data_IF_252071627382
#
_entry.id   IF_252071627382
#
_cell.length_a   1.000
_cell.length_b   1.000
_cell.length_c   1.000
_cell.angle_alpha   90.00
_cell.angle_beta   90.00
_cell.angle_gamma   90.00
#
_symmetry.space_group_name_H-M   'P 1'
#
loop_
_entity.id
_entity.type
_entity.pdbx_description
1 polymer ?
#
# COMPACT_ATOMS: atom_id res chain seq x y z
N UNK A 1 5.37 24.49 -7.69
CA UNK A 1 6.21 23.16 -8.67
C UNK A 1 7.66 22.43 -7.82
N UNK A 2 8.04 21.25 -7.31
CA UNK A 2 9.23 20.60 -6.73
C UNK A 2 9.62 19.94 -7.46
N UNK A 3 10.81 19.03 -7.03
CA UNK A 3 11.11 18.40 -7.40
C UNK A 3 12.08 16.74 -6.48
N UNK A 4 11.96 15.75 -6.94
CA UNK A 4 12.55 14.56 -5.98
C UNK A 4 13.12 14.06 -6.79
N UNK A 5 14.51 12.95 -6.41
CA UNK A 5 15.03 12.50 -7.97
C UNK A 5 15.06 11.18 -6.84
N UNK A 6 15.19 9.86 -7.87
CA UNK A 6 15.13 8.54 -7.43
C UNK A 6 16.29 8.13 -8.11
N UNK A 7 16.92 6.78 -7.80
CA UNK A 7 18.42 6.32 -8.44
C UNK A 7 17.40 5.10 -9.40
N UNK A 8 17.98 5.23 -10.24
CA UNK A 8 17.74 4.24 -11.74
C UNK A 8 18.26 2.83 -11.01
N UNK A 9 17.38 1.88 -11.93
CA UNK A 9 16.28 2.02 -12.92
C UNK A 9 15.17 1.97 -11.85
N UNK A 10 14.11 2.36 -12.25
CA UNK A 10 12.38 2.46 -11.72
C UNK A 10 11.45 2.05 -12.73
N UNK A 11 10.84 1.11 -12.48
CA UNK A 11 9.47 0.63 -13.77
C UNK A 11 8.84 1.90 -13.64
N UNK A 12 8.28 2.53 -13.90
CA UNK A 12 7.23 4.10 -14.14
C UNK A 12 6.04 3.28 -14.50
N UNK A 13 5.97 2.65 -15.93
CA UNK A 13 4.97 1.80 -16.49
C UNK A 13 4.32 0.92 -15.20
N UNK A 14 5.20 -0.03 -14.40
CA UNK A 14 4.54 -1.01 -13.72
C UNK A 14 4.27 0.04 -12.34
N UNK A 15 4.56 0.79 -12.19
CA UNK A 15 4.16 1.62 -10.72
C UNK A 15 2.97 2.08 -10.69
N UNK A 16 3.11 2.97 -12.20
CA UNK A 16 1.71 3.45 -12.53
C UNK A 16 0.44 2.36 -12.30
N UNK A 17 0.81 0.87 -13.75
CA UNK A 17 -0.46 0.63 -13.20
C UNK A 17 -1.14 -0.35 -12.64
N UNK A 18 0.47 -0.37 -11.40
CA UNK A 18 -0.19 -1.19 -10.17
C UNK A 18 -1.05 -0.10 -9.37
N UNK A 19 -0.67 0.84 -9.45
CA UNK A 19 -1.61 2.05 -8.81
C UNK A 19 -2.71 2.43 -9.40
N UNK A 20 -2.95 2.32 -10.74
CA UNK A 20 -4.49 2.65 -11.57
C UNK A 20 -5.13 1.36 -11.32
N UNK A 21 -4.57 0.42 -11.54
CA UNK A 21 -5.61 -0.92 -10.73
C UNK A 21 -6.15 -1.25 -9.10
N UNK A 22 -5.82 0.03 -8.38
CA UNK A 22 -6.24 -0.08 -7.21
C UNK A 22 -6.74 1.84 -6.97
N UNK A 23 -6.64 2.44 -7.93
CA UNK A 23 -6.94 4.03 -7.48
C UNK A 23 -8.75 4.01 -7.44
N UNK A 24 -8.82 4.96 -6.11
CA UNK A 24 -9.97 4.72 -5.77
C UNK A 24 -10.45 6.39 -6.63
N UNK A 25 -11.40 6.03 -7.10
CA UNK A 25 -12.37 7.13 -8.22
C UNK A 25 -13.01 8.06 -7.16
N UNK A 26 -12.73 9.16 -7.73
CA UNK A 26 -13.01 10.23 -7.30
C UNK A 26 -11.88 10.97 -5.95
N UNK A 27 -11.02 10.05 -5.70
CA UNK A 27 -9.68 10.63 -5.07
C UNK A 27 -8.51 10.43 -5.31
N UNK A 28 -8.35 9.79 -6.51
CA UNK A 28 -6.74 9.10 -7.24
C UNK A 28 -7.16 8.92 -8.96
N UNK A 29 -6.52 9.96 -9.52
CA UNK A 29 -6.58 9.96 -10.94
C UNK A 29 -5.02 9.23 -11.14
N UNK A 30 -4.98 8.09 -11.76
CA UNK A 30 -3.34 7.85 -12.80
C UNK A 30 -4.30 7.88 -14.28
N UNK A 31 -3.10 8.45 -14.71
CA UNK A 31 -3.45 8.09 -16.56
C UNK A 31 -2.20 8.32 -17.24
N UNK A 32 -2.06 8.17 -18.46
CA UNK A 32 -0.43 8.01 -19.02
C UNK A 32 1.04 8.79 -18.67
N UNK A 33 1.64 7.98 -17.39
CA UNK A 33 2.75 8.99 -17.39
C UNK A 33 2.64 9.68 -16.03
N UNK A 34 1.49 10.15 -15.34
CA UNK A 34 1.59 10.63 -14.38
C UNK A 34 -0.05 9.91 -12.95
N UNK A 35 0.32 10.84 -12.21
CA UNK A 35 -0.67 10.17 -10.84
C UNK A 35 -0.79 11.54 -10.13
N UNK A 36 -2.60 11.80 -10.06
CA UNK A 36 -2.52 12.76 -8.99
C UNK A 36 -3.90 12.46 -8.07
N UNK A 37 -3.49 13.12 -7.03
CA UNK A 37 -4.79 12.52 -5.97
C UNK A 37 -5.30 14.32 -5.28
N UNK A 38 -6.33 13.73 -4.24
CA UNK A 38 -6.54 14.39 -3.46
C UNK A 38 -5.57 13.94 -2.28
N UNK A 39 -5.20 15.43 -1.50
CA UNK A 39 -4.29 14.88 -0.32
C UNK A 39 -5.29 15.99 1.15
N UNK A 40 -4.83 15.42 2.00
CA UNK A 40 -5.04 15.98 3.55
C UNK A 40 -3.75 15.72 4.85
N UNK A 41 -3.61 16.89 4.75
CA UNK A 41 -2.44 17.15 6.32
C UNK A 41 -2.87 17.98 6.84
N UNK A 42 -3.47 17.37 8.55
CA UNK A 42 -3.38 18.55 9.27
C UNK A 42 -5.21 19.59 8.62
N UNK A 43 -5.04 20.26 8.58
CA UNK A 43 -6.38 21.12 8.42
C UNK A 43 -6.33 21.54 7.09
N UNK A 44 -5.21 21.47 6.36
CA UNK A 44 -4.51 21.59 4.76
C UNK A 44 -5.10 20.38 3.92
N UNK A 45 -5.83 20.71 2.99
CA UNK A 45 -6.40 20.10 1.89
C UNK A 45 -5.50 20.64 0.38
N UNK A 46 -6.13 19.70 -0.46
CA UNK A 46 -5.71 20.12 -2.08
C UNK A 46 -5.39 19.31 -2.81
N UNK A 47 -5.04 19.19 -4.01
CA UNK A 47 -4.62 17.94 -5.07
C UNK A 47 -2.82 18.06 -5.16
N UNK A 48 -2.32 16.89 -5.21
CA UNK A 48 -1.35 16.77 -5.65
C UNK A 48 -1.42 15.97 -6.86
N UNK A 49 -0.15 16.26 -7.53
CA UNK A 49 -0.18 16.16 -9.22
C UNK A 49 1.70 15.64 -9.35
N UNK A 50 1.78 13.97 -10.08
CA UNK A 50 3.25 13.99 -9.98
C UNK A 50 3.42 13.75 -11.19
N UNK A 51 4.82 13.88 -11.98
CA UNK A 51 5.14 13.16 -13.35
C UNK A 51 6.19 12.75 -13.01
N UNK A 52 6.81 11.90 -13.23
CA UNK A 52 8.67 11.38 -14.03
C UNK A 52 8.95 11.95 -15.08
N UNK A 53 10.43 12.64 -14.82
CA UNK A 53 10.92 12.63 -15.75
C UNK A 53 12.34 11.85 -15.84
N UNK A 54 12.06 11.19 -17.12
CA UNK A 54 13.30 9.72 -17.41
C UNK A 54 14.30 10.31 -17.67
N UNK A 55 14.68 11.38 -17.99
CA UNK A 55 15.99 11.42 -18.88
C UNK A 55 16.53 12.54 -17.09
N UNK A 56 16.00 12.81 -16.44
CA UNK A 56 17.03 13.50 -15.40
C UNK A 56 17.00 12.66 -14.28
N UNK A 57 15.97 11.36 -13.99
CA UNK A 57 15.55 10.56 -12.95
C UNK A 57 15.17 11.52 -11.85
N UNK A 58 14.27 12.30 -12.33
CA UNK A 58 13.25 13.35 -11.43
C UNK A 58 12.09 12.86 -11.57
N UNK A 59 11.19 12.89 -10.05
CA UNK A 59 9.55 13.31 -10.12
C UNK A 59 9.09 14.92 -9.99
N UNK A 60 8.66 15.33 -10.86
CA UNK A 60 7.92 16.57 -10.86
C UNK A 60 6.74 16.57 -10.12
N UNK A 61 6.55 17.05 -9.17
CA UNK A 61 5.35 17.58 -8.09
C UNK A 61 4.92 18.93 -8.07
N UNK A 62 3.80 18.62 -8.13
CA UNK A 62 2.78 20.08 -8.16
C UNK A 62 1.64 20.17 -6.93
N UNK A 63 2.01 20.95 -6.22
CA UNK A 63 0.67 21.11 -5.11
C UNK A 63 -0.16 22.55 -5.11
N UNK A 64 -1.65 22.10 -5.65
CA UNK A 64 -2.28 22.89 -5.25
C UNK A 64 -1.66 23.72 -4.25
N UNK A 65 -2.76 25.56 -4.29
CA UNK A 65 -2.69 26.30 -3.32
C UNK A 65 -2.83 25.66 -1.82
N UNK A 66 -3.99 25.22 -1.25
CA UNK A 66 -4.17 24.83 -0.16
C UNK A 66 -2.60 23.85 0.20
N UNK A 67 -2.13 23.13 -0.48
CA UNK A 67 -1.43 22.21 0.50
C UNK A 67 0.36 23.39 0.25
N UNK A 68 0.40 23.97 0.04
CA UNK A 68 1.54 24.81 -0.10
C UNK A 68 2.37 24.79 1.15
N UNK A 69 1.26 25.80 2.06
CA UNK A 69 2.11 25.55 3.85
C UNK A 69 2.55 24.19 3.94
N UNK A 70 2.34 22.88 3.69
CA UNK A 70 2.87 21.87 4.05
C UNK A 70 3.32 21.04 3.63
N UNK A 71 4.16 21.63 1.88
CA UNK A 71 4.41 21.06 1.03
C UNK A 71 5.17 20.16 1.67
N UNK A 72 6.65 20.40 2.69
CA UNK A 72 7.56 19.10 2.73
C UNK A 72 6.48 17.96 3.72
N UNK A 73 5.78 18.00 4.11
CA UNK A 73 5.02 16.50 4.71
C UNK A 73 4.24 16.08 3.27
N UNK A 74 3.32 16.90 2.11
CA UNK A 74 3.19 16.46 1.18
C UNK A 74 4.74 15.56 0.25
N UNK A 75 5.38 16.02 -0.23
CA UNK A 75 6.95 15.70 -0.93
C UNK A 75 7.33 14.46 0.11
N UNK A 76 7.07 14.33 1.42
CA UNK A 76 7.49 13.12 2.05
C UNK A 76 6.49 12.00 1.88
N UNK A 77 5.29 12.11 1.83
CA UNK A 77 4.10 11.48 1.46
C UNK A 77 4.53 10.74 0.25
N UNK A 78 4.80 11.57 -0.76
CA UNK A 78 4.94 11.25 -2.26
C UNK A 78 6.16 10.66 -2.05
N UNK A 79 7.46 10.37 -1.86
CA UNK A 79 8.45 9.64 -1.26
C UNK A 79 8.22 8.55 -0.89
N UNK A 80 7.49 8.44 -0.14
CA UNK A 80 7.09 7.21 0.80
C UNK A 80 6.12 6.38 -0.12
N UNK A 81 5.17 6.91 -0.99
CA UNK A 81 4.70 6.45 -2.17
C UNK A 81 4.92 5.58 -3.31
N UNK A 82 6.08 5.90 -3.44
CA UNK A 82 6.79 6.00 -5.02
C UNK A 82 8.46 5.17 -4.60
N UNK A 83 8.70 5.01 -3.19
CA UNK A 83 9.49 4.29 -2.71
C UNK A 83 10.87 4.79 -3.28
N UNK A 84 11.21 6.44 -3.35
CA UNK A 84 12.22 7.11 -4.32
C UNK A 84 13.70 6.55 -3.31
N UNK A 85 13.51 6.55 -2.25
CA UNK A 85 15.03 6.08 -1.32
C UNK A 85 15.12 4.88 -1.71
N UNK A 86 15.02 4.07 -2.66
CA UNK A 86 15.34 2.23 -2.34
C UNK A 86 16.21 2.59 -3.40
N UNK A 87 17.33 1.54 -2.86
CA UNK A 87 18.37 1.37 -3.23
C UNK A 87 18.65 0.43 -4.56
N UNK A 88 18.65 0.26 -5.83
CA UNK A 88 17.69 -0.72 -6.83
C UNK A 88 19.01 -1.87 -6.36
N UNK A 89 19.89 -1.78 -6.47
CA UNK A 89 21.70 -2.43 -6.61
C UNK A 89 21.02 -3.31 -5.85
N UNK A 90 21.23 -2.62 -4.45
CA UNK A 90 21.21 -3.53 -2.88
C UNK A 90 20.06 -4.87 -3.12
N UNK A 91 18.80 -4.43 -3.76
CA UNK A 91 17.74 -5.48 -3.83
C UNK A 91 18.00 -6.31 -4.82
N UNK A 92 18.83 -6.06 -6.00
CA UNK A 92 19.36 -6.46 -7.01
C UNK A 92 20.26 -7.79 -6.52
N UNK A 93 20.95 -7.19 -5.56
CA UNK A 93 22.15 -8.27 -4.97
C UNK A 93 20.99 -9.63 -3.97
N UNK A 94 20.24 -8.97 -3.29
CA UNK A 94 19.48 -9.85 -2.88
C UNK A 94 18.45 -10.79 -3.02
N UNK A 95 17.66 -10.26 -4.51
CA UNK A 95 16.85 -11.26 -4.80
C UNK A 95 17.38 -12.07 -6.16
N UNK A 96 19.06 -11.65 -6.46
CA UNK A 96 19.55 -12.21 -7.26
C UNK A 96 18.36 -12.47 -8.84
N UNK A 97 18.06 -14.06 -9.83
CA UNK A 97 17.40 -14.07 -10.45
C UNK A 97 15.85 -13.94 -10.54
N UNK A 98 15.38 -13.45 -9.12
CA UNK A 98 14.00 -13.18 -9.25
C UNK A 98 13.78 -12.27 -9.24
N UNK A 99 14.51 -10.74 -9.54
CA UNK A 99 14.85 -9.93 -9.42
C UNK A 99 15.01 -9.21 -10.82
N UNK A 100 15.56 -10.07 -11.81
CA UNK A 100 16.16 -9.37 -12.92
C UNK A 100 14.93 -9.55 -14.06
N UNK A 101 13.42 -9.70 -13.97
CA UNK A 101 12.52 -9.81 -14.86
C UNK A 101 12.28 -7.93 -14.88
N UNK A 102 12.54 -7.54 -13.36
CA UNK A 102 11.96 -5.81 -13.15
C UNK A 102 13.11 -5.46 -12.50
N UNK A 103 13.85 -4.41 -12.97
CA UNK A 103 15.19 -4.53 -11.86
C UNK A 103 14.97 -3.11 -11.62
N UNK A 104 13.88 -2.47 -11.87
CA UNK A 104 13.13 -1.06 -11.39
C UNK A 104 12.13 -1.16 -10.39
N UNK A 105 11.82 -2.55 -10.32
CA UNK A 105 10.53 -2.29 -9.52
C UNK A 105 10.97 -2.16 -8.07
N UNK A 106 9.84 -1.45 -7.80
CA UNK A 106 9.28 -0.46 -6.35
C UNK A 106 8.46 -0.87 -5.24
N UNK A 107 8.94 -0.80 -4.06
CA UNK A 107 7.78 -1.05 -2.87
C UNK A 107 6.88 0.04 -2.96
N UNK A 108 5.37 0.12 -3.29
CA UNK A 108 4.43 1.16 -3.58
C UNK A 108 3.90 1.25 -2.22
N UNK A 109 3.96 2.50 -1.35
CA UNK A 109 3.83 2.91 -0.66
C UNK A 109 2.10 3.32 0.11
N UNK A 110 1.98 4.01 1.10
CA UNK A 110 1.13 4.89 0.42
C UNK A 110 1.56 6.50 1.12
N UNK A 111 -0.02 7.12 0.84
CA UNK A 111 0.25 8.60 1.34
C UNK A 111 -0.06 8.96 2.94
N UNK A 112 -1.01 7.69 3.25
CA UNK A 112 -1.54 8.06 4.84
C UNK A 112 -1.75 6.92 5.29
N UNK A 113 -1.07 6.90 6.34
CA UNK A 113 -1.15 5.00 7.17
C UNK A 113 -2.39 4.61 7.39
N UNK A 114 -3.13 5.75 8.20
CA UNK A 114 -4.79 5.11 8.75
C UNK A 114 -5.48 4.99 7.25
N UNK A 115 -5.47 5.73 5.84
CA UNK A 115 -6.27 5.28 4.68
C UNK A 115 -5.43 3.86 3.99
N UNK A 116 -4.38 3.43 4.74
CA UNK A 116 -3.90 2.21 3.59
C UNK A 116 -4.12 1.01 4.64
N UNK A 117 -4.42 1.32 6.10
CA UNK A 117 -5.32 0.75 6.82
C UNK A 117 -6.74 0.40 6.82
N UNK A 118 -7.53 1.21 6.39
CA UNK A 118 -8.69 1.09 5.68
C UNK A 118 -8.88 0.11 4.35
N UNK A 119 -8.14 0.44 3.37
CA UNK A 119 -7.62 -0.17 1.98
C UNK A 119 -7.29 -1.60 2.63
N UNK A 120 -6.66 -1.52 3.26
CA UNK A 120 -6.12 -3.14 3.78
C UNK A 120 -7.32 -4.55 4.22
N UNK A 121 -8.55 -3.75 4.95
CA UNK A 121 -9.59 -4.26 5.57
C UNK A 121 -10.44 -4.21 4.93
N UNK A 122 -10.39 -3.31 3.57
CA UNK A 122 -11.47 -2.81 2.49
C UNK A 122 -11.25 -4.60 1.48
N UNK A 123 -10.07 -4.95 1.05
CA UNK A 123 -9.17 -5.66 0.51
C UNK A 123 -9.45 -6.94 0.72
N UNK A 124 -10.01 -6.92 1.89
CA UNK A 124 -9.93 -8.65 2.37
C UNK A 124 -10.89 -9.15 2.02
N UNK A 125 -10.55 -10.71 1.29
CA UNK A 125 -11.60 -11.35 0.73
C UNK A 125 -12.27 -11.36 -0.62
N UNK A 126 -11.63 -10.03 -1.43
CA UNK A 126 -12.36 -9.56 -2.87
C UNK A 126 -11.18 -9.11 -3.70
N UNK A 127 -11.43 -9.34 -4.90
CA UNK A 127 -10.61 -8.63 -6.19
C UNK A 127 -10.53 -7.51 -5.73
N UNK A 128 -9.44 -7.29 -6.10
CA UNK A 128 -8.59 -5.70 -5.56
C UNK A 128 -9.91 -4.65 -6.73
N UNK A 129 -10.15 -4.92 -7.91
CA UNK A 129 -11.35 -4.24 -8.46
C UNK A 129 -12.47 -3.72 -7.52
N UNK A 130 -12.94 -5.25 -7.06
CA UNK A 130 -13.93 -4.40 -5.74
C UNK A 130 -13.65 -4.16 -4.71
N UNK A 131 -12.11 -4.18 -4.11
CA UNK A 131 -11.50 -3.49 -3.37
C UNK A 131 -11.70 -1.87 -3.28
N UNK A 132 -10.98 -1.30 -4.32
CA UNK A 132 -11.33 -0.42 -4.94
C UNK A 132 -12.54 0.35 -4.65
N UNK A 133 -13.49 0.06 -5.82
CA UNK A 133 -14.81 0.19 -5.93
C UNK A 133 -15.75 0.13 -4.04
N UNK A 134 -15.25 -0.28 -3.85
CA UNK A 134 -15.41 -0.62 -2.19
C UNK A 134 -15.27 0.95 -1.61
N UNK A 135 -13.73 0.92 -1.53
CA UNK A 135 -12.92 2.51 -1.21
C UNK A 135 -14.03 3.20 -1.60
N UNK A 136 -14.25 3.48 -3.19
CA UNK A 136 -14.56 4.74 -3.41
C UNK A 136 -16.32 4.84 -2.99
N UNK A 137 -16.89 3.91 -2.76
CA UNK A 137 -18.11 4.25 -1.96
C UNK A 137 -17.94 4.91 -0.31
N UNK A 138 -16.88 4.37 -0.13
CA UNK A 138 -16.58 5.15 1.33
C UNK A 138 -16.23 6.32 1.59
N UNK A 139 -15.21 6.57 0.38
CA UNK A 139 -14.74 8.14 0.03
C UNK A 139 -15.86 8.88 -0.14
N UNK A 140 -16.91 8.73 -1.04
CA UNK A 140 -18.13 9.10 -1.79
C UNK A 140 -19.08 9.76 -0.36
N UNK A 141 -19.01 8.63 0.69
CA UNK A 141 -20.28 8.37 1.31
C UNK A 141 -19.77 9.75 2.78
N UNK A 142 -18.52 9.49 2.79
CA UNK A 142 -17.29 10.07 4.09
C UNK A 142 -16.36 10.90 3.84
N UNK A 143 -15.85 11.29 2.68
CA UNK A 143 -15.03 12.63 2.14
C UNK A 143 -16.02 13.22 1.81
N UNK A 144 -15.55 14.75 2.34
CA UNK A 144 -15.74 15.91 1.83
C UNK A 144 -15.14 16.69 0.15
N UNK A 145 -15.69 17.10 -0.35
CA UNK A 145 -15.64 17.52 -1.71
C UNK A 145 -14.48 19.11 -1.42
N UNK A 146 -13.39 18.54 -2.35
CA UNK A 146 -12.11 19.67 -2.85
C UNK A 146 -13.03 21.07 -3.40
N UNK A 147 -13.05 22.07 -2.51
CA UNK A 147 -13.58 23.32 -3.18
C UNK A 147 -13.14 24.00 -4.77
N UNK A 148 -11.96 23.56 -4.78
CA UNK A 148 -11.24 24.00 -5.84
C UNK A 148 -11.19 23.14 -6.53
N UNK A 149 -11.42 21.53 -6.77
CA UNK A 149 -11.64 20.42 -7.50
C UNK A 149 -12.81 19.24 -7.20
N UNK A 150 -13.76 20.34 -7.30
CA UNK A 150 -15.24 19.30 -7.35
C UNK A 150 -15.50 17.80 -7.59
N UNK A 151 -14.31 17.13 -9.02
CA UNK A 151 -14.16 16.36 -8.79
C UNK A 151 -13.73 15.05 -7.91
N UNK A 152 -12.84 16.06 -7.23
CA UNK A 152 -12.12 15.32 -6.03
C UNK A 152 -12.90 15.30 -4.48
N UNK A 153 -12.63 13.78 -4.17
CA UNK A 153 -13.47 14.00 -2.82
C UNK A 153 -12.00 13.64 -1.89
N UNK A 154 -11.63 14.36 -0.70
CA UNK A 154 -10.43 13.58 0.42
C UNK A 154 -10.68 12.59 0.83
N UNK A 155 -10.20 11.45 0.79
CA UNK A 155 -10.31 10.70 1.59
C UNK A 155 -10.82 10.66 3.08
N UNK A 156 -12.06 9.82 3.41
CA UNK A 156 -11.86 10.22 5.04
C UNK A 156 -11.12 10.08 6.29
N UNK A 157 -11.27 10.97 7.08
CA UNK A 157 -9.88 11.05 8.20
C UNK A 157 -10.66 10.11 9.24
N UNK A 158 -9.77 9.69 10.26
CA UNK A 158 -10.22 8.82 11.60
C UNK A 158 -11.01 9.46 12.56
N UNK A 159 -11.67 10.78 12.32
CA UNK A 159 -12.35 11.43 13.67
C UNK A 159 -14.08 11.59 12.66
N UNK A 160 -13.91 10.89 11.09
CA UNK A 160 -14.94 10.86 10.71
C UNK A 160 -15.89 9.51 10.63
N UNK A 161 -14.66 8.54 10.75
CA UNK A 161 -14.88 7.11 10.61
C UNK A 161 -15.16 6.65 12.01
N UNK A 162 -14.25 7.14 12.70
CA UNK A 162 -14.71 6.44 14.53
C UNK A 162 -16.21 6.66 14.54
N UNK A 163 -16.97 8.27 14.10
CA UNK A 163 -18.60 8.46 14.55
C UNK A 163 -19.63 7.81 13.30
N UNK A 164 -18.81 6.65 12.42
CA UNK A 164 -19.67 6.25 11.27
C UNK A 164 -21.01 5.08 11.81
N UNK A 165 -21.64 5.20 11.38
CA UNK A 165 -22.67 3.91 12.03
C UNK A 165 -22.11 2.36 11.25
N UNK A 166 -22.20 1.73 11.71
CA UNK A 166 -22.00 0.05 11.46
C UNK A 166 -22.81 -0.41 10.35
N UNK A 167 -24.20 0.40 10.36
CA UNK A 167 -25.16 -0.14 9.75
C UNK A 167 -25.10 0.27 7.96
N UNK A 168 -25.18 1.40 8.12
CA UNK A 168 -24.59 2.69 7.16
C UNK A 168 -23.04 2.02 5.78
N UNK A 169 -22.18 1.63 6.77
CA UNK A 169 -20.79 1.44 6.21
C UNK A 169 -21.17 0.03 5.59
N UNK A 170 -22.21 -1.05 6.33
CA UNK A 170 -22.28 -2.56 5.74
C UNK A 170 -23.12 -2.09 4.15
N UNK A 171 -24.30 -0.89 4.42
CA UNK A 171 -24.98 -0.46 3.48
C UNK A 171 -24.53 -0.41 2.38
N UNK A 172 -22.79 0.04 2.29
CA UNK A 172 -21.97 0.10 0.87
C UNK A 172 -22.08 -1.10 0.02
N UNK A 173 -22.04 -2.19 0.78
CA UNK A 173 -21.97 -4.00 0.33
C UNK A 173 -21.02 -4.47 0.64
N UNK A 174 -20.45 -4.09 2.33
CA UNK A 174 -19.60 -5.46 3.04
C UNK A 174 -20.22 -5.63 3.93
N UNK A 175 -19.40 -7.01 4.88
CA UNK A 175 -20.07 -7.55 6.10
C UNK A 175 -19.96 -6.44 7.72
N UNK A 176 -20.78 -6.88 8.39
CA UNK A 176 -20.92 -5.70 9.33
C UNK A 176 -19.84 -5.95 10.13
N UNK A 177 -19.05 -7.16 10.20
CA UNK A 177 -17.91 -7.42 11.05
C UNK A 177 -16.52 -6.65 10.20
N UNK A 178 -16.67 -6.14 9.31
CA UNK A 178 -16.05 -5.22 8.66
C UNK A 178 -16.34 -4.10 8.17
N UNK A 179 -17.52 -3.44 8.42
CA UNK A 179 -17.46 -1.81 9.10
C UNK A 179 -17.03 -1.80 10.27
N UNK A 180 -17.49 -2.57 11.56
CA UNK A 180 -16.93 -2.41 12.85
C UNK A 180 -15.32 -2.43 13.16
N UNK A 181 -14.84 -3.39 11.86
CA UNK A 181 -13.02 -3.19 12.04
C UNK A 181 -12.63 -1.62 11.53
N UNK A 182 -13.65 -0.83 10.32
CA UNK A 182 -13.17 -0.01 10.17
C UNK A 182 -13.00 1.42 11.19
N UNK A 183 -14.33 0.91 11.70
CA UNK A 183 -14.78 1.95 13.32
C UNK A 183 -13.63 1.68 13.97
N UNK A 184 -13.28 0.45 14.29
CA UNK A 184 -12.24 0.72 15.78
C UNK A 184 -11.32 0.75 15.14
N UNK A 185 -10.85 1.00 13.75
CA UNK A 185 -9.03 0.92 13.19
C UNK A 185 -9.39 2.65 13.65
N UNK A 186 -10.47 3.29 12.68
CA UNK A 186 -10.50 4.74 13.36
C UNK A 186 -10.24 5.23 14.90
N UNK A 187 -10.80 4.72 15.28
CA UNK A 187 -10.69 4.51 17.18
C UNK A 187 -9.37 4.44 17.79
N UNK A 188 -8.84 3.41 17.11
CA UNK A 188 -7.64 3.11 17.03
C UNK A 188 -6.42 4.29 16.99
N UNK A 189 -6.91 4.74 15.60
CA UNK A 189 -6.24 6.20 15.37
C UNK A 189 -5.95 7.33 16.44
N UNK A 190 -6.98 7.94 16.68
CA UNK A 190 -7.34 8.93 17.87
C UNK A 190 -6.97 8.64 19.05
N UNK A 191 -6.87 7.69 19.20
CA UNK A 191 -6.22 7.74 20.57
C UNK A 191 -4.94 6.70 20.84
N UNK A 192 -4.12 7.06 19.39
CA UNK A 192 -2.49 6.67 19.25
C UNK A 192 -2.40 5.15 19.26
N UNK A 193 -3.43 4.49 19.46
CA UNK A 193 -3.13 2.72 19.61
C UNK A 193 -2.22 2.32 18.10
N UNK A 194 -2.18 3.03 16.56
CA UNK A 194 -1.89 2.72 15.52
C UNK A 194 -0.68 3.66 15.69
N UNK A 195 0.03 2.57 15.18
CA UNK A 195 1.89 3.91 14.84
C UNK A 195 1.75 4.12 12.86
N UNK A 196 1.62 5.60 13.18
CA UNK A 196 1.23 6.09 11.68
C UNK A 196 2.72 6.26 11.17
N UNK A 197 3.72 5.69 11.30
CA UNK A 197 5.04 5.64 10.67
C UNK A 197 5.61 4.20 11.18
N UNK A 198 6.89 3.51 10.71
CA UNK A 198 7.02 2.69 10.65
C UNK A 198 7.69 2.31 11.98
N UNK A 199 7.59 1.28 13.05
CA UNK A 199 8.07 0.85 14.20
C UNK A 199 9.10 0.47 14.19
N UNK A 200 10.10 0.46 15.08
CA UNK A 200 11.26 0.11 15.04
C UNK A 200 11.26 -1.77 15.11
N UNK A 201 10.56 -1.87 15.69
CA UNK A 201 9.80 -3.50 16.19
C UNK A 201 9.04 -3.52 15.02
N UNK A 202 8.95 -3.80 13.88
CA UNK A 202 7.96 -4.36 12.54
C UNK A 202 6.78 -5.69 12.80
N UNK A 203 8.00 -6.68 13.35
CA UNK A 203 7.45 -7.94 14.32
C UNK A 203 6.51 -7.85 15.14
N UNK A 204 6.61 -7.22 16.18
CA UNK A 204 5.94 -7.05 17.60
C UNK A 204 4.72 -6.06 16.95
N UNK A 205 5.05 -4.95 16.29
CA UNK A 205 3.57 -4.28 15.62
C UNK A 205 2.44 -4.79 14.96
N UNK A 206 3.13 -6.23 14.07
CA UNK A 206 2.74 -6.64 13.31
C UNK A 206 1.47 -7.78 14.04
N UNK A 207 2.37 -8.38 15.25
CA UNK A 207 1.33 -9.14 16.00
C UNK A 207 0.19 -8.04 16.93
N UNK A 208 0.81 -7.06 17.64
CA UNK A 208 -0.23 -5.99 18.05
C UNK A 208 -1.38 -5.76 16.93
N UNK A 209 -1.10 -5.33 15.75
CA UNK A 209 -2.31 -5.12 14.93
C UNK A 209 -3.64 -6.32 14.83
N UNK A 210 -2.52 -7.47 14.84
CA UNK A 210 -4.19 -8.45 14.58
C UNK A 210 -4.63 -8.71 16.08
N UNK A 211 -4.36 -8.40 17.10
CA UNK A 211 -5.38 -8.07 18.30
C UNK A 211 -6.62 -7.10 18.09
N UNK A 212 -6.38 -6.26 16.81
CA UNK A 212 -7.63 -5.82 16.90
C UNK A 212 -8.59 -6.78 15.87
N UNK A 213 -9.96 -5.80 16.14
CA UNK A 213 -11.29 -6.76 15.67
C UNK A 213 -10.95 -6.50 14.06
N UNK A 214 -11.06 -8.01 13.52
CA UNK A 214 -10.97 -7.70 11.96
C UNK A 214 -9.91 -7.51 11.27
N UNK A 215 -8.61 -7.71 11.92
CA UNK A 215 -7.69 -7.70 11.29
C UNK A 215 -6.89 -9.10 11.84
N UNK A 216 -6.93 -9.76 10.67
CA UNK A 216 -6.12 -11.08 10.48
C UNK A 216 -4.49 -10.79 10.20
N UNK A 217 -3.80 -12.36 10.59
CA UNK A 217 -2.57 -12.07 9.95
C UNK A 217 -2.25 -11.49 8.24
N UNK A 218 -3.22 -12.25 7.53
CA UNK A 218 -2.48 -11.30 6.46
C UNK A 218 -2.78 -9.34 5.76
N UNK A 219 -3.99 -8.90 6.80
CA UNK A 219 -4.23 -7.66 6.88
C UNK A 219 -3.03 -6.74 7.70
N UNK A 220 -2.71 -7.41 8.32
CA UNK A 220 -1.85 -6.47 9.58
C UNK A 220 -0.33 -6.97 8.46
N UNK A 221 0.20 -7.87 8.10
CA UNK A 221 1.50 -7.94 7.09
C UNK A 221 1.46 -7.14 5.72
N UNK A 222 -0.13 -6.68 5.14
CA UNK A 222 0.07 -6.00 3.99
C UNK A 222 -0.41 -4.63 4.50
N UNK A 223 -1.14 -4.37 5.71
CA UNK A 223 -0.62 -3.31 5.87
C UNK A 223 0.81 -2.72 6.76
N UNK A 224 1.55 -3.80 7.31
CA UNK A 224 2.86 -3.04 7.21
C UNK A 224 4.29 -3.18 6.08
N UNK A 225 3.56 -3.98 4.96
CA UNK A 225 4.06 -3.76 3.57
C UNK A 225 4.02 -2.48 3.45
N UNK A 226 2.53 -2.13 3.34
CA UNK A 226 2.14 -0.58 2.26
C UNK A 226 2.45 0.31 3.04
N UNK A 227 1.49 0.26 4.29
CA UNK A 227 1.36 1.51 4.95
C UNK A 227 2.59 1.96 5.94
N UNK A 228 3.29 0.82 6.15
CA UNK A 228 4.91 1.18 6.91
C UNK A 228 5.98 1.56 5.99
N UNK A 229 5.44 0.24 4.81
CA UNK A 229 6.71 0.74 3.59
C UNK A 229 7.92 -0.19 4.00
N UNK A 230 7.64 -1.19 5.07
CA UNK A 230 8.02 -2.40 5.50
C UNK A 230 9.00 -3.47 4.81
N UNK A 231 10.18 -3.94 4.39
CA UNK A 231 11.05 -3.90 3.84
C UNK A 231 10.77 -5.42 3.30
N UNK A 232 10.99 -6.34 4.88
CA UNK A 232 11.10 -7.17 4.91
C UNK A 232 9.44 -8.11 5.34
N UNK A 233 8.79 -7.72 4.47
CA UNK A 233 7.57 -8.69 5.06
C UNK A 233 7.15 -9.62 3.68
N UNK A 234 6.47 -10.81 4.28
CA UNK A 234 5.71 -11.51 2.81
C UNK A 234 4.59 -11.83 3.45
N UNK A 235 3.90 -12.38 2.28
CA UNK A 235 1.98 -12.71 2.42
C UNK A 235 1.89 -14.31 2.28
N UNK A 236 2.27 -15.27 3.13
CA UNK A 236 2.50 -16.90 2.96
C UNK A 236 0.60 -17.37 2.80
N UNK A 237 -0.15 -16.19 3.37
CA UNK A 237 -1.68 -16.53 3.11
C UNK A 237 -2.42 -16.10 2.06
N UNK A 238 -1.70 -15.25 1.38
CA UNK A 238 -2.31 -14.64 0.25
C UNK A 238 -2.70 -15.17 -1.20
N UNK A 239 -3.95 -15.21 -1.78
CA UNK A 239 -4.60 -16.07 -2.16
C UNK A 239 -3.93 -16.43 -3.65
N UNK A 240 -3.09 -15.37 -4.22
CA UNK A 240 -2.04 -15.74 -5.75
C UNK A 240 -0.55 -15.85 -5.15
N UNK A 241 0.10 -15.66 -3.94
CA UNK A 241 1.30 -16.35 -3.63
C UNK A 241 0.73 -18.23 -3.22
N UNK A 242 -0.34 -18.08 -2.57
CA UNK A 242 -0.50 -19.62 -2.39
C UNK A 242 -0.69 -20.51 -4.09
N UNK A 243 -0.92 -20.28 -4.98
CA UNK A 243 -1.44 -20.23 -6.22
C UNK A 243 0.32 -20.58 -6.79
N UNK A 244 1.10 -19.20 -6.18
CA UNK A 244 2.75 -19.45 -7.01
C UNK A 244 3.22 -20.81 -6.12
N UNK A 245 2.92 -20.84 -5.37
CA UNK A 245 3.58 -21.96 -4.13
C UNK A 245 2.84 -23.16 -4.23
N UNK A 246 2.29 -24.02 -5.38
CA UNK A 246 1.40 -24.56 -5.27
C UNK A 246 1.29 -26.44 -4.57
N UNK A 247 1.30 -26.75 -3.85
CA UNK A 247 1.09 -27.55 -3.00
C UNK A 247 1.86 -27.37 -1.73
N UNK A 248 2.63 -26.18 -1.31
CA UNK A 248 3.15 -25.87 -0.23
C UNK A 248 2.03 -25.14 0.86
N UNK A 249 2.12 -25.28 2.30
CA UNK A 249 1.30 -24.97 3.49
C UNK A 249 1.93 -23.56 3.47
N UNK A 250 1.35 -22.58 3.87
CA UNK A 250 1.61 -21.22 4.85
C UNK A 250 2.92 -21.37 5.44
N UNK A 251 3.16 -22.59 6.24
CA UNK A 251 3.78 -22.46 7.10
C UNK A 251 5.75 -23.15 6.10
N UNK A 252 5.44 -23.83 5.47
CA UNK A 252 6.32 -24.06 4.06
C UNK A 252 6.75 -22.50 3.43
N UNK A 253 6.04 -21.91 2.96
CA UNK A 253 5.91 -20.55 1.52
C UNK A 253 6.98 -19.69 2.95
N UNK A 254 6.64 -19.63 4.02
CA UNK A 254 7.67 -18.68 5.08
C UNK A 254 8.70 -19.26 5.42
N UNK A 255 9.15 -20.50 5.70
CA UNK A 255 10.68 -20.98 5.68
C UNK A 255 11.02 -21.22 3.96
N UNK A 256 10.30 -20.85 3.07
CA UNK A 256 11.51 -20.97 1.42
C UNK A 256 11.45 -18.91 1.15
N UNK A 257 10.33 -18.23 1.89
CA UNK A 257 10.97 -16.80 1.76
C UNK A 257 11.87 -16.57 2.61
N UNK A 258 12.56 -17.22 3.67
CA UNK A 258 13.76 -16.78 4.46
C UNK A 258 14.59 -16.33 3.45
N UNK A 259 15.38 -17.13 2.59
CA UNK A 259 16.18 -17.20 1.51
C UNK A 259 15.93 -15.13 0.50
N UNK A 260 14.96 -14.37 0.95
CA UNK A 260 14.79 -13.03 0.58
C UNK A 260 15.02 -12.41 1.78
N UNK A 261 15.46 -12.51 2.56
CA UNK A 261 15.87 -11.75 3.88
C UNK A 261 17.13 -10.68 3.38
N UNK A 262 16.79 -9.39 3.46
CA UNK A 262 16.00 -8.96 4.52
C UNK A 262 15.01 -7.79 3.81
N UNK A 263 14.77 -8.48 2.44
CA UNK A 263 13.31 -7.73 1.01
C UNK A 263 12.89 -8.68 0.90
N UNK A 264 12.32 -9.50 1.44
CA UNK A 264 10.55 -10.44 1.65
C UNK A 264 9.97 -9.06 1.12
N UNK A 265 9.72 -7.96 0.72
CA UNK A 265 8.19 -7.41 0.79
C UNK A 265 8.61 -7.18 -0.96
N UNK A 266 10.09 -6.72 -1.40
CA UNK A 266 10.38 -7.04 -2.96
C UNK A 266 10.34 -8.32 -3.03
N UNK A 267 10.48 -9.19 -2.78
CA UNK A 267 10.63 -10.44 -3.41
C UNK A 267 9.10 -10.99 -3.62
N UNK A 268 8.21 -10.29 -3.14
CA UNK A 268 6.58 -11.01 -3.19
C UNK A 268 6.27 -10.20 -4.39
N UNK A 269 6.66 -8.38 -4.31
CA UNK A 269 5.97 -8.04 -5.51
C UNK A 269 6.65 -8.56 -6.64
N UNK A 270 8.05 -8.94 -6.77
CA UNK A 270 8.41 -9.51 -7.87
C UNK A 270 7.74 -11.07 -8.50
N UNK A 271 7.61 -12.25 -7.41
CA UNK A 271 6.67 -13.54 -7.42
C UNK A 271 5.24 -12.58 -7.90
N UNK A 272 4.27 -11.72 -7.25
CA UNK A 272 2.68 -11.39 -7.64
C UNK A 272 3.08 -11.24 -9.67
N UNK A 273 3.79 -10.36 -9.60
CA UNK A 273 3.86 -10.39 -11.01
C UNK A 273 5.14 -10.74 -11.89
N UNK A 274 5.40 -11.74 -11.77
CA UNK A 274 5.96 -13.06 -12.51
C UNK A 274 4.83 -14.02 -12.72
N UNK A 275 4.56 -13.82 -14.18
CA UNK A 275 3.57 -14.94 -14.62
C UNK A 275 4.35 -16.42 -14.73
N UNK A 276 3.47 -17.21 -14.39
CA UNK A 276 4.21 -18.84 -14.05
C UNK A 276 5.54 -19.20 -13.38
N UNK A 277 5.61 -17.78 -12.66
CA UNK A 277 6.90 -18.41 -11.49
C UNK A 277 6.45 -19.54 -10.54
N UNK A 278 7.27 -20.41 -9.97
CA UNK A 278 7.13 -21.73 -9.10
C UNK A 278 9.20 -21.73 -8.18
N UNK A 279 8.24 -22.11 -6.84
CA UNK A 279 9.38 -22.19 -6.60
C UNK A 279 10.41 -23.10 -7.05
N UNK A 280 11.95 -22.97 -6.93
CA UNK A 280 12.51 -23.80 -7.76
C UNK A 280 13.23 -25.11 -6.64
N UNK A 281 13.11 -26.20 -7.07
CA UNK A 281 12.88 -27.27 -6.53
C UNK A 281 14.76 -27.76 -5.96
N UNK A 282 15.01 -26.62 -5.15
CA UNK A 282 16.43 -27.14 -4.98
C UNK A 282 16.38 -28.08 -3.73
N UNK A 283 16.86 -29.57 -3.67
CA UNK A 283 16.99 -30.41 -2.91
C UNK A 283 17.21 -30.21 -1.30
N UNK A 284 17.00 -28.75 -1.25
CA UNK A 284 16.75 -28.04 0.41
C UNK A 284 15.68 -28.28 1.05
N UNK A 285 14.58 -28.46 0.52
CA UNK A 285 13.42 -28.53 1.26
C UNK A 285 13.16 -30.05 1.64
N UNK A 286 13.75 -30.78 0.80
CA UNK A 286 13.67 -32.58 0.85
C UNK A 286 14.38 -33.22 2.26
N UNK A 287 13.76 -32.68 3.50
CA UNK A 287 14.33 -32.81 4.78
C UNK A 287 13.10 -33.23 5.75
N UNK A 288 12.24 -32.92 5.07
CA UNK A 288 10.81 -33.28 6.29
C UNK A 288 10.03 -35.07 5.25
N UNK A 289 10.79 -35.68 5.93
CA UNK A 289 9.82 -37.13 6.08
C UNK A 289 9.60 -37.25 7.11
#
# INVERSE_FOLDING_TARGET
MFTLSWQPPYDWSWMLGFLAARAVDGVETVGEGFYARSLVVGEHRGLVSVRPNLSNHTLQITLSAGLLPVASACLAKISRLFDLDCQPAQVAVALGRLGEARPGLRLPGSVDTFEQGVRAILGQLVSVAMAARLTAKVARRYGETLPDAPDYVCFPGPETLALADPLALKALGMPRRRAEALIHLAQATLVGKLALTAPPDIEQSVKHLQTFPGIGRWTANYFALRGWQAKDIFLPDDYLIKQRFAGMTAAQIRQYAERWKPWRSYALLHIWYTHGWQPSMDSEIAGIQ
#
